data_IF_987034418910
#
_entry.id   IF_987034418910
#
_cell.length_a   1.000
_cell.length_b   1.000
_cell.length_c   1.000
_cell.angle_alpha   90.00
_cell.angle_beta   90.00
_cell.angle_gamma   90.00
#
_symmetry.space_group_name_H-M   'P 1'
#
loop_
_entity.id
_entity.type
_entity.pdbx_description
1 polymer ?
#
# COMPACT_ATOMS: atom_id res chain seq x y z
N UNK A 1 -28.70 -8.13 5.78
CA UNK A 1 -28.41 -7.46 7.09
C UNK A 1 -26.95 -8.76 7.30
N UNK A 2 -26.00 -8.27 8.20
CA UNK A 2 -24.89 -8.40 8.56
C UNK A 2 -24.90 -8.81 10.21
N UNK A 3 -25.10 -10.08 10.38
CA UNK A 3 -25.07 -10.52 11.89
C UNK A 3 -23.25 -10.45 12.37
N UNK A 4 -23.52 -10.44 14.24
CA UNK A 4 -22.21 -10.30 14.82
C UNK A 4 -21.58 -11.94 14.48
N UNK A 5 -22.87 -13.04 14.22
CA UNK A 5 -22.23 -14.38 14.06
C UNK A 5 -21.41 -14.65 12.89
N UNK A 6 -21.70 -13.62 11.82
CA UNK A 6 -21.01 -13.77 10.42
C UNK A 6 -19.56 -13.36 11.07
N UNK A 7 -18.95 -12.54 11.86
CA UNK A 7 -17.65 -11.47 11.80
C UNK A 7 -17.01 -12.55 12.57
N UNK A 8 -17.27 -13.24 13.48
CA UNK A 8 -16.18 -14.50 14.19
C UNK A 8 -15.12 -14.69 13.31
N UNK A 9 -14.26 -14.85 13.95
CA UNK A 9 -12.50 -15.24 13.58
C UNK A 9 -12.54 -14.65 12.16
N UNK A 10 -12.92 -13.21 11.64
CA UNK A 10 -11.95 -12.17 10.71
C UNK A 10 -10.90 -11.69 11.11
N UNK A 11 -10.85 -10.75 12.48
CA UNK A 11 -10.24 -10.30 13.04
C UNK A 11 -8.62 -10.39 12.76
N UNK A 12 -8.26 -11.35 12.09
CA UNK A 12 -6.58 -12.26 11.95
C UNK A 12 -6.73 -12.62 10.71
N UNK A 13 -7.29 -12.33 9.63
CA UNK A 13 -7.69 -13.31 8.23
C UNK A 13 -7.33 -11.31 7.31
N UNK A 14 -6.20 -11.69 6.84
CA UNK A 14 -6.16 -10.95 5.91
C UNK A 14 -7.10 -10.75 4.42
N UNK A 15 -7.30 -9.46 3.25
CA UNK A 15 -8.38 -9.39 2.33
C UNK A 15 -9.54 -9.31 2.86
N UNK A 16 -10.50 -9.09 2.51
CA UNK A 16 -12.06 -8.68 2.58
C UNK A 16 -12.92 -9.61 1.98
N UNK A 17 -13.97 -10.37 3.48
CA UNK A 17 -15.27 -10.92 3.07
C UNK A 17 -16.25 -10.30 2.34
N UNK A 18 -15.77 -8.78 1.85
CA UNK A 18 -16.91 -8.24 1.45
C UNK A 18 -16.60 -8.40 -0.47
N UNK A 19 -15.46 -8.59 -1.09
CA UNK A 19 -14.56 -8.54 -2.08
C UNK A 19 -14.16 -7.22 -2.44
N UNK A 20 -13.16 -6.97 -3.41
CA UNK A 20 -13.49 -5.53 -3.75
C UNK A 20 -13.69 -5.82 -5.84
N UNK A 21 -13.78 -4.97 -6.22
CA UNK A 21 -13.57 -4.52 -8.06
C UNK A 21 -13.72 -3.38 -8.06
N UNK A 22 -13.08 -3.00 -9.16
CA UNK A 22 -12.67 -1.82 -10.06
C UNK A 22 -14.31 -1.27 -10.62
N UNK A 23 -14.62 -0.57 -10.67
CA UNK A 23 -15.98 0.13 -11.29
C UNK A 23 -15.96 1.85 -11.84
N UNK A 24 -14.95 2.34 -13.07
CA UNK A 24 -15.06 3.34 -13.30
C UNK A 24 -15.77 4.43 -13.40
N UNK A 25 -17.04 3.84 -14.00
CA UNK A 25 -18.65 3.92 -14.50
C UNK A 25 -19.21 4.72 -13.48
N UNK A 26 -18.56 4.43 -11.91
CA UNK A 26 -19.29 4.87 -10.63
C UNK A 26 -19.00 6.66 -10.67
N UNK A 27 -18.24 6.62 -11.78
CA UNK A 27 -17.98 8.84 -11.65
C UNK A 27 -18.80 8.89 -12.38
N UNK A 28 -19.81 8.22 -13.30
CA UNK A 28 -20.91 9.06 -14.00
C UNK A 28 -22.08 9.28 -12.63
N UNK A 29 -22.49 10.33 -12.84
CA UNK A 29 -23.44 10.83 -11.93
C UNK A 29 -24.92 9.72 -12.19
N UNK A 30 -25.10 9.48 -13.32
CA UNK A 30 -26.85 8.36 -13.71
C UNK A 30 -26.44 6.90 -13.00
N UNK A 31 -24.95 6.53 -12.76
CA UNK A 31 -24.68 5.25 -12.22
C UNK A 31 -25.00 5.37 -10.52
N UNK A 32 -24.47 6.78 -9.97
CA UNK A 32 -24.20 7.20 -8.75
C UNK A 32 -25.63 7.26 -8.28
N UNK A 33 -26.59 7.80 -8.51
CA UNK A 33 -28.21 7.82 -8.94
C UNK A 33 -28.66 6.18 -8.46
N UNK A 34 -28.25 5.41 -9.33
CA UNK A 34 -28.55 3.98 -9.31
C UNK A 34 -28.09 3.66 -8.14
N UNK A 35 -27.11 3.62 -7.63
CA UNK A 35 -26.40 3.07 -6.71
C UNK A 35 -27.52 3.78 -5.45
N UNK A 36 -27.68 4.72 -5.12
CA UNK A 36 -28.64 5.56 -3.93
C UNK A 36 -30.02 5.02 -3.95
N UNK A 37 -30.67 4.36 -5.55
CA UNK A 37 -31.62 4.06 -5.54
C UNK A 37 -31.37 2.70 -4.96
N UNK A 38 -30.47 2.17 -4.92
CA UNK A 38 -30.17 0.60 -4.56
C UNK A 38 -30.08 0.42 -2.90
N UNK A 39 -29.68 1.73 -2.36
CA UNK A 39 -29.00 1.68 -0.98
C UNK A 39 -30.64 2.67 -0.49
N UNK A 40 -31.30 3.39 -0.85
CA UNK A 40 -32.67 3.57 -0.34
C UNK A 40 -33.62 2.30 -0.58
N UNK A 41 -33.76 1.21 -1.70
CA UNK A 41 -34.66 -0.14 -1.39
C UNK A 41 -34.13 -0.78 -0.35
N UNK A 42 -32.98 -0.96 0.11
CA UNK A 42 -32.60 -2.10 0.95
C UNK A 42 -32.87 -1.29 2.48
N UNK A 43 -32.88 0.25 2.37
CA UNK A 43 -33.11 0.75 3.63
C UNK A 43 -31.53 1.48 4.42
N UNK A 44 -30.79 1.38 3.77
CA UNK A 44 -29.52 1.95 4.45
C UNK A 44 -29.69 3.52 4.09
N UNK A 45 -28.96 4.00 5.54
CA UNK A 45 -29.27 5.22 5.51
C UNK A 45 -27.72 6.26 5.95
N UNK A 46 -26.94 5.42 5.64
CA UNK A 46 -25.40 5.78 5.80
C UNK A 46 -24.44 4.69 5.03
N UNK A 47 -23.36 5.06 4.70
CA UNK A 47 -22.63 4.30 3.68
C UNK A 47 -20.84 4.43 4.60
N UNK A 48 -20.18 3.12 5.12
CA UNK A 48 -18.58 3.15 5.77
C UNK A 48 -17.72 2.85 4.45
N UNK A 49 -17.10 3.22 3.50
CA UNK A 49 -16.47 3.00 2.71
C UNK A 49 -14.80 2.88 3.04
N UNK A 50 -14.07 1.62 3.20
CA UNK A 50 -13.28 1.19 3.51
C UNK A 50 -12.06 1.47 1.67
N UNK A 51 -11.13 1.73 1.93
CA UNK A 51 -10.58 1.60 0.57
C UNK A 51 -9.53 2.72 0.29
N UNK A 52 -8.51 2.69 -0.75
CA UNK A 52 -7.94 3.86 -1.54
C UNK A 52 -8.71 5.38 -1.60
N UNK A 53 -8.04 6.33 -2.24
CA UNK A 53 -8.14 7.50 -2.98
C UNK A 53 -9.18 7.62 -3.92
N UNK A 54 -9.07 6.51 -4.68
CA UNK A 54 -10.38 6.17 -5.73
C UNK A 54 -11.87 5.71 -4.66
N UNK A 55 -11.73 5.34 -3.43
CA UNK A 55 -13.17 4.93 -3.25
C UNK A 55 -13.43 5.96 -2.21
N UNK A 56 -12.65 7.03 -2.10
CA UNK A 56 -13.26 8.71 -1.07
C UNK A 56 -13.86 9.32 -2.00
N UNK A 57 -13.51 9.63 -3.34
CA UNK A 57 -14.29 10.13 -4.37
C UNK A 57 -15.52 9.68 -4.23
N UNK A 58 -15.71 8.43 -4.61
CA UNK A 58 -17.20 8.00 -4.32
C UNK A 58 -17.95 8.27 -3.45
N UNK A 59 -17.54 8.23 -2.17
CA UNK A 59 -17.87 8.37 -0.76
C UNK A 59 -18.57 9.83 -1.04
N UNK A 60 -17.91 10.66 -1.04
CA UNK A 60 -18.10 12.22 -1.63
C UNK A 60 -19.33 12.43 -2.36
N UNK A 61 -19.08 12.01 -3.18
CA UNK A 61 -19.78 12.04 -4.39
C UNK A 61 -21.50 11.74 -3.91
N UNK A 62 -21.44 10.76 -3.19
CA UNK A 62 -22.61 10.18 -2.49
C UNK A 62 -23.29 11.00 -1.81
N UNK A 63 -22.02 11.65 -0.79
CA UNK A 63 -22.67 12.68 0.18
C UNK A 63 -23.25 14.27 -0.33
N UNK A 64 -22.66 14.60 -1.59
CA UNK A 64 -23.08 15.32 -2.15
C UNK A 64 -24.25 15.39 -2.56
N UNK A 65 -24.87 14.02 -3.19
CA UNK A 65 -26.55 13.35 -3.52
C UNK A 65 -27.10 13.71 -2.37
N UNK A 66 -26.74 13.78 -0.98
CA UNK A 66 -27.74 13.68 0.56
C UNK A 66 -27.33 12.34 1.03
N UNK A 67 -26.42 11.49 0.64
CA UNK A 67 -26.36 10.05 1.51
C UNK A 67 -24.64 9.87 1.92
N UNK A 68 -25.16 10.42 3.30
CA UNK A 68 -24.30 10.45 4.09
C UNK A 68 -22.78 9.44 4.27
N UNK A 69 -21.77 9.47 3.78
CA UNK A 69 -20.50 8.45 3.77
C UNK A 69 -19.60 8.40 4.51
N UNK A 70 -18.72 7.91 4.63
CA UNK A 70 -17.45 8.26 5.84
C UNK A 70 -16.35 7.13 5.13
N UNK A 71 -15.06 7.62 5.15
CA UNK A 71 -13.84 7.22 4.36
C UNK A 71 -13.51 6.38 5.50
N UNK A 72 -12.73 4.88 5.36
CA UNK A 72 -11.58 4.49 5.90
C UNK A 72 -10.33 3.92 5.60
N UNK A 73 -9.19 4.49 5.83
CA UNK A 73 -7.58 4.07 4.84
C UNK A 73 -7.39 2.92 5.07
N UNK A 74 -8.06 2.22 3.53
CA UNK A 74 -7.25 0.80 3.42
C UNK A 74 -6.98 0.63 2.33
N UNK A 75 -5.40 0.98 2.41
CA UNK A 75 -4.40 0.49 1.70
C UNK A 75 -3.11 0.27 2.27
N UNK A 76 -2.39 -0.41 1.77
CA UNK A 76 -0.84 -0.94 1.66
C UNK A 76 0.06 0.30 1.31
N UNK A 77 -0.54 1.29 0.27
CA UNK A 77 0.87 2.29 -0.40
C UNK A 77 0.93 3.82 0.72
N UNK A 78 0.22 3.88 2.12
CA UNK A 78 0.46 4.92 3.12
C UNK A 78 0.32 6.08 2.06
N UNK A 79 -0.99 6.31 0.98
CA UNK A 79 -0.57 7.25 0.10
C UNK A 79 -1.73 8.63 0.49
N UNK A 80 -2.88 7.94 1.40
CA UNK A 80 -4.11 8.70 1.93
C UNK A 80 -3.88 9.97 2.41
N UNK A 81 -4.02 11.44 2.30
CA UNK A 81 -4.12 12.31 2.99
C UNK A 81 -5.01 12.52 4.20
N UNK A 82 -4.53 12.98 5.17
CA UNK A 82 -4.68 13.27 6.63
C UNK A 82 -4.64 11.97 7.51
N UNK A 83 -3.92 11.14 7.66
CA UNK A 83 -3.71 9.98 8.03
C UNK A 83 -2.31 10.00 8.04
N UNK A 84 -1.37 9.64 9.77
CA UNK A 84 0.21 9.33 9.11
C UNK A 84 0.10 8.11 8.63
N UNK A 85 -0.86 6.77 8.68
CA UNK A 85 -0.75 4.99 8.50
C UNK A 85 -2.00 4.87 7.78
N UNK A 86 -1.93 4.08 7.21
CA UNK A 86 -3.25 3.63 6.82
C UNK A 86 -3.38 2.14 6.96
N UNK A 87 -4.55 1.44 7.22
CA UNK A 87 -5.02 0.04 7.22
C UNK A 87 -4.24 -0.90 5.95
N UNK A 88 -3.27 -1.67 6.70
CA UNK A 88 -2.41 -2.54 5.93
C UNK A 88 -0.96 -2.12 5.35
N UNK A 89 -0.68 -0.82 5.77
CA UNK A 89 1.05 -0.39 5.64
C UNK A 89 1.91 -1.41 6.30
N UNK A 90 1.48 -1.09 7.76
CA UNK A 90 2.69 -1.82 8.59
C UNK A 90 2.40 -3.94 8.71
N UNK A 91 1.23 -4.31 8.16
CA UNK A 91 1.38 -5.43 7.85
C UNK A 91 2.35 -5.53 6.42
N UNK A 92 2.43 -4.81 5.03
CA UNK A 92 3.29 -4.74 4.28
C UNK A 92 4.23 -4.64 3.97
N UNK A 93 4.99 -3.72 5.09
CA UNK A 93 6.34 -3.06 5.63
C UNK A 93 7.01 -4.50 6.51
N UNK A 94 6.66 -5.29 7.27
CA UNK A 94 6.93 -6.46 8.01
C UNK A 94 7.02 -7.42 6.82
N UNK A 95 5.79 -7.98 5.84
CA UNK A 95 5.92 -8.57 4.74
C UNK A 95 7.48 -8.67 3.91
N UNK A 96 7.77 -7.11 3.38
CA UNK A 96 8.96 -6.89 2.65
C UNK A 96 10.16 -7.14 3.34
N UNK A 97 10.09 -6.59 4.86
CA UNK A 97 11.23 -6.46 5.74
C UNK A 97 11.64 -8.42 5.84
N UNK A 98 10.96 -9.28 5.75
CA UNK A 98 11.31 -10.41 6.29
C UNK A 98 11.51 -10.96 4.63
N UNK A 99 10.85 -10.61 3.67
CA UNK A 99 11.99 -11.22 2.80
C UNK A 99 13.27 -10.40 2.09
N UNK A 100 12.99 -9.20 2.60
CA UNK A 100 14.84 -8.62 2.34
C UNK A 100 15.34 -8.44 3.38
N UNK A 101 15.62 -9.10 4.19
CA UNK A 101 15.86 -10.51 5.46
C UNK A 101 16.56 -11.46 4.70
N UNK A 102 15.64 -12.48 4.64
CA UNK A 102 16.15 -13.48 4.01
C UNK A 102 17.05 -13.75 2.61
N UNK A 103 16.62 -12.35 1.69
CA UNK A 103 17.75 -12.05 0.90
C UNK A 103 19.09 -11.61 1.13
N UNK A 104 19.05 -11.18 1.58
CA UNK A 104 20.32 -10.44 2.89
C UNK A 104 21.00 -11.14 3.18
N UNK A 105 20.96 -12.41 3.79
CA UNK A 105 21.65 -13.62 4.53
C UNK A 105 21.97 -14.45 3.38
N UNK A 106 21.29 -14.11 2.03
CA UNK A 106 22.06 -15.10 0.85
C UNK A 106 23.19 -14.28 -0.14
N UNK A 107 22.55 -13.06 0.20
CA UNK A 107 23.84 -12.05 -0.83
C UNK A 107 24.78 -11.73 0.21
N UNK A 108 25.24 -12.23 1.47
CA UNK A 108 26.09 -12.20 2.43
C UNK A 108 27.15 -13.55 2.37
N UNK A 109 26.23 -14.79 1.99
CA UNK A 109 26.92 -16.14 1.51
C UNK A 109 27.51 -16.41 -0.07
N UNK A 110 27.39 -15.35 -1.01
CA UNK A 110 27.50 -15.22 -2.32
C UNK A 110 28.43 -14.15 -2.60
N UNK A 111 28.36 -13.14 -1.88
CA UNK A 111 28.61 -12.05 -2.76
C UNK A 111 28.53 -11.13 -3.31
N UNK A 112 26.69 -10.96 -3.23
CA UNK A 112 25.62 -10.32 -4.55
C UNK A 112 25.85 -9.32 -4.16
N UNK A 113 25.06 -8.06 -5.38
CA UNK A 113 24.11 -7.33 -5.08
C UNK A 113 22.60 -7.74 -5.34
N UNK A 114 21.64 -7.57 -4.65
CA UNK A 114 20.30 -7.92 -5.41
C UNK A 114 19.82 -6.29 -4.89
N UNK A 115 19.03 -6.11 -6.39
CA UNK A 115 17.89 -5.40 -6.42
C UNK A 115 16.03 -5.85 -6.07
N UNK A 116 15.70 -4.78 -4.97
CA UNK A 116 14.32 -5.89 -5.04
C UNK A 116 13.26 -5.03 -5.06
N UNK A 117 12.56 -5.26 -5.65
CA UNK A 117 11.10 -4.01 -6.34
C UNK A 117 9.80 -4.21 -5.25
N UNK A 118 9.48 -3.52 -4.47
CA UNK A 118 8.74 -3.51 -3.51
C UNK A 118 7.07 -2.59 -4.12
N UNK A 119 6.10 -2.66 -3.57
CA UNK A 119 5.11 -2.09 -4.11
C UNK A 119 4.87 -0.41 -3.26
N UNK A 120 3.93 0.18 -4.08
CA UNK A 120 3.81 1.51 -2.81
C UNK A 120 3.44 2.64 -4.28
N UNK A 121 2.94 2.30 -5.18
CA UNK A 121 2.56 2.75 -6.53
C UNK A 121 3.17 4.56 -6.64
N UNK A 122 2.90 4.95 -6.52
CA UNK A 122 3.60 6.72 -6.37
C UNK A 122 4.05 6.98 -5.19
N UNK A 123 4.09 6.27 -4.14
CA UNK A 123 4.59 6.24 -2.88
C UNK A 123 5.57 5.69 -2.45
N UNK A 124 6.24 6.21 -1.95
CA UNK A 124 8.17 5.40 -1.29
C UNK A 124 7.77 4.64 -0.01
N UNK A 125 6.69 5.19 0.42
CA UNK A 125 6.71 4.64 2.08
C UNK A 125 7.30 3.37 2.14
N UNK A 126 6.51 2.14 1.37
CA UNK A 126 6.42 0.98 2.07
C UNK A 126 8.33 0.93 1.19
N UNK A 127 8.87 1.27 0.05
CA UNK A 127 10.48 1.34 0.06
C UNK A 127 11.22 1.98 1.16
N UNK A 128 11.03 2.59 1.69
CA UNK A 128 11.51 3.78 2.49
C UNK A 128 11.50 2.65 4.17
N UNK A 129 10.71 2.46 4.39
CA UNK A 129 10.36 1.93 5.67
C UNK A 129 11.10 0.49 5.33
N UNK A 130 10.79 -0.41 5.01
CA UNK A 130 11.47 -1.36 4.69
C UNK A 130 13.10 -1.53 4.19
N UNK A 131 13.38 -0.70 3.46
CA UNK A 131 14.86 -0.77 3.08
C UNK A 131 15.51 -0.23 4.06
N UNK A 132 14.98 0.64 5.16
CA UNK A 132 15.87 1.42 6.16
C UNK A 132 15.75 0.25 7.78
N UNK A 133 14.30 -1.15 7.35
CA UNK A 133 14.63 -2.02 8.44
C UNK A 133 15.46 -2.88 7.91
N UNK A 134 15.74 -3.47 6.77
CA UNK A 134 16.60 -4.32 6.49
C UNK A 134 17.78 -4.35 6.26
N UNK A 135 18.34 -2.50 6.23
CA UNK A 135 19.47 -2.39 6.44
C UNK A 135 19.88 -2.23 4.87
N UNK A 136 19.22 -1.63 3.67
CA UNK A 136 19.68 -1.61 2.55
C UNK A 136 20.79 -0.72 2.26
N UNK A 137 21.39 -0.64 1.07
CA UNK A 137 22.46 0.13 1.35
C UNK A 137 22.10 1.33 -0.03
N UNK A 138 20.91 1.20 -0.48
CA UNK A 138 20.51 2.06 -1.53
C UNK A 138 18.72 1.92 -1.18
N UNK A 139 17.91 2.98 -1.63
CA UNK A 139 16.99 3.04 -1.44
C UNK A 139 16.24 3.77 -2.60
N UNK A 140 15.56 3.30 -3.33
CA UNK A 140 15.08 4.28 -4.59
C UNK A 140 13.49 4.44 -4.11
N UNK A 141 13.16 5.36 -4.58
CA UNK A 141 11.71 5.99 -4.16
C UNK A 141 11.65 7.44 -5.56
N UNK A 142 10.12 7.36 -5.69
CA UNK A 142 9.65 8.27 -6.54
C UNK A 142 9.67 9.90 -6.11
N UNK A 143 9.41 9.70 -5.00
CA UNK A 143 9.60 11.32 -4.45
C UNK A 143 10.78 12.01 -4.33
N UNK A 144 11.81 11.24 -4.75
CA UNK A 144 13.48 11.77 -4.82
C UNK A 144 14.42 11.00 -5.78
N UNK A 145 14.75 12.44 -6.66
CA UNK A 145 15.58 12.06 -7.36
C UNK A 145 16.80 11.12 -7.26
N UNK A 146 17.23 10.20 -8.13
CA UNK A 146 18.36 9.24 -8.03
C UNK A 146 19.59 9.47 -9.15
N UNK A 147 20.41 9.11 -8.44
CA UNK A 147 21.79 8.86 -9.18
C UNK A 147 22.26 7.64 -9.44
N UNK A 148 22.12 6.56 -10.29
CA UNK A 148 22.09 5.09 -10.37
C UNK A 148 24.20 5.16 -10.02
N UNK A 149 24.40 6.00 -11.09
CA UNK A 149 25.96 6.21 -11.11
C UNK A 149 26.47 6.30 -9.58
N UNK A 150 26.14 7.08 -8.74
CA UNK A 150 26.23 7.49 -7.74
C UNK A 150 25.97 6.19 -6.65
N UNK A 151 24.63 5.63 -7.12
CA UNK A 151 24.28 4.24 -6.04
C UNK A 151 25.65 3.67 -6.44
N UNK A 152 25.67 3.41 -7.90
CA UNK A 152 26.92 2.02 -8.08
C UNK A 152 28.43 2.52 -7.35
N UNK A 153 28.62 3.47 -7.47
CA UNK A 153 30.36 4.03 -6.62
C UNK A 153 30.10 3.97 -5.41
N UNK A 154 28.90 3.92 -4.19
CA UNK A 154 29.14 3.68 -3.16
C UNK A 154 28.97 1.77 -3.11
N UNK A 155 28.21 1.60 -4.03
CA UNK A 155 28.31 0.02 -3.74
C UNK A 155 30.01 -0.39 -3.76
N UNK A 156 30.54 -0.06 -4.66
CA UNK A 156 32.37 -0.17 -5.45
C UNK A 156 32.77 0.11 -4.08
N UNK A 157 32.71 1.24 -3.24
CA UNK A 157 33.41 1.71 -2.53
C UNK A 157 33.00 1.26 -1.24
N UNK A 158 31.57 0.31 -0.39
CA UNK A 158 30.82 -0.53 0.21
C UNK A 158 32.10 -1.81 0.28
N UNK A 159 32.58 -2.23 -0.79
CA UNK A 159 32.99 -3.26 -1.43
C UNK A 159 34.53 -3.09 -0.62
N UNK A 160 35.15 -1.86 -1.62
CA UNK A 160 36.44 -1.53 -0.97
C UNK A 160 36.69 -2.02 0.13
N UNK A 161 35.55 -1.61 1.06
CA UNK A 161 35.71 -1.30 2.76
C UNK A 161 35.47 -3.25 3.76
N UNK A 162 35.38 -3.51 3.01
CA UNK A 162 35.15 -4.95 2.95
C UNK A 162 33.31 -6.02 3.10
N UNK A 163 32.33 -4.69 2.54
CA UNK A 163 31.38 -5.22 2.81
C UNK A 163 30.99 -5.74 1.37
N UNK A 164 30.96 -7.21 1.53
CA UNK A 164 31.01 -7.97 0.05
C UNK A 164 29.59 -8.22 -0.40
N UNK A 165 28.50 -7.74 -0.15
CA UNK A 165 27.03 -7.98 -0.54
C UNK A 165 26.58 -6.67 -0.79
N UNK A 166 25.72 -6.49 -1.76
CA UNK A 166 24.89 -5.26 -1.44
C UNK A 166 23.20 -5.87 -1.33
N UNK A 167 22.31 -4.82 -0.82
CA UNK A 167 20.85 -4.52 -0.71
C UNK A 167 20.06 -3.57 -1.28
N UNK A 168 19.88 -3.12 -2.98
CA UNK A 168 19.01 -2.00 -3.07
C UNK A 168 17.61 -2.35 -2.94
N UNK A 169 17.08 -1.32 -2.30
CA UNK A 169 15.34 -1.43 -2.80
C UNK A 169 14.66 -0.46 -3.56
N UNK A 170 14.00 -0.81 -4.49
CA UNK A 170 13.27 0.11 -5.13
C UNK A 170 12.14 -0.11 -4.88
N UNK A 171 11.38 0.88 -5.02
CA UNK A 171 9.87 1.20 -5.25
C UNK A 171 9.54 1.04 -6.82
N UNK A 172 8.10 0.26 -6.77
CA UNK A 172 7.89 -0.01 -8.43
C UNK A 172 6.96 1.41 -9.22
N UNK A 173 7.40 2.33 -8.35
CA UNK A 173 6.74 3.63 -9.23
C UNK A 173 8.29 4.55 -9.49
#
# INVERSE_FOLDING_TARGET
KMESSQLDGIINRGGTILYSARFPEFAEEEVQLKAIEQLKKFGIDALVVIGGDGSYHGALKLTKHGFNSIGVPGTIDNDIPGTDFTIGFDTAVNVATDALDRINDTATSHQRVFVVEVMGRGAGDIALWSGIAAGADAIVIPERDYDVKAIADKLTKNREQGKDHGLIVLAEG
#
